data_IF_969709423734
#
_entry.id   IF_969709423734
#
_cell.length_a   1.000
_cell.length_b   1.000
_cell.length_c   1.000
_cell.angle_alpha   90.00
_cell.angle_beta   90.00
_cell.angle_gamma   90.00
#
_symmetry.space_group_name_H-M   'P 1'
#
loop_
_entity.id
_entity.type
_entity.pdbx_description
1 polymer ?
#
# COMPACT_ATOMS: atom_id res chain seq x y z
N UNK A 1 -0.76 -3.33 -23.47
CA UNK A 1 0.34 -3.10 -23.09
C UNK A 1 0.95 -4.85 -22.62
N UNK A 2 1.81 -5.17 -22.09
CA UNK A 2 1.90 -7.15 -21.73
C UNK A 2 3.29 -6.41 -20.85
N UNK A 3 2.89 -5.81 -19.32
CA UNK A 3 4.18 -6.11 -18.53
C UNK A 3 4.50 -6.95 -18.07
N UNK A 4 5.78 -7.48 -17.94
CA UNK A 4 6.71 -8.60 -17.46
C UNK A 4 6.72 -8.74 -16.10
N UNK A 5 6.07 -9.57 -15.24
CA UNK A 5 6.15 -9.64 -14.05
C UNK A 5 7.96 -9.71 -13.36
N UNK A 6 8.17 -8.79 -12.28
CA UNK A 6 9.69 -9.01 -11.61
C UNK A 6 9.76 -9.50 -10.41
N UNK A 7 10.44 -10.55 -9.98
CA UNK A 7 10.53 -11.24 -8.26
C UNK A 7 11.68 -10.51 -7.91
N UNK A 8 13.11 -10.56 -8.80
CA UNK A 8 14.42 -10.05 -8.51
C UNK A 8 14.26 -8.82 -7.52
N UNK A 9 15.28 -8.74 -6.86
CA UNK A 9 15.56 -7.27 -6.05
C UNK A 9 15.91 -6.60 -6.71
N UNK A 10 16.10 -5.19 -6.68
CA UNK A 10 16.07 -3.83 -7.42
C UNK A 10 17.40 -3.94 -7.78
N UNK A 11 18.01 -3.82 -8.92
CA UNK A 11 19.41 -3.36 -9.15
C UNK A 11 20.10 -1.85 -8.59
N UNK A 12 21.03 -1.95 -8.42
CA UNK A 12 21.70 -0.60 -7.71
C UNK A 12 21.73 0.99 -9.13
N UNK A 13 21.33 0.52 -10.02
CA UNK A 13 20.77 1.32 -10.99
C UNK A 13 19.72 1.87 -10.92
N UNK A 14 18.81 1.14 -10.46
CA UNK A 14 17.63 1.25 -9.93
C UNK A 14 17.30 1.84 -8.49
N UNK A 15 17.97 2.08 -8.00
CA UNK A 15 17.97 2.76 -6.29
C UNK A 15 18.70 3.78 -6.40
N UNK A 16 19.88 3.91 -7.45
CA UNK A 16 20.73 5.19 -7.70
C UNK A 16 19.43 5.84 -8.26
N UNK A 17 18.90 5.51 -9.46
CA UNK A 17 17.35 6.44 -10.24
C UNK A 17 16.73 6.85 -9.12
N UNK A 18 16.14 6.39 -7.82
CA UNK A 18 15.30 6.93 -7.35
C UNK A 18 16.00 8.29 -6.24
N UNK A 19 17.43 7.77 -6.27
CA UNK A 19 18.08 8.56 -5.24
C UNK A 19 18.11 10.07 -6.20
N UNK A 20 18.65 9.90 -7.34
CA UNK A 20 18.23 10.73 -7.86
C UNK A 20 17.06 11.67 -8.23
N UNK A 21 16.16 11.26 -8.11
CA UNK A 21 14.93 12.02 -8.53
C UNK A 21 14.71 12.87 -6.75
N UNK A 22 14.83 12.14 -5.55
CA UNK A 22 14.75 12.41 -4.31
C UNK A 22 15.72 13.75 -4.13
N UNK A 23 16.79 13.76 -5.07
CA UNK A 23 17.63 14.90 -4.99
C UNK A 23 17.38 16.21 -5.73
N UNK A 24 16.24 15.85 -6.97
CA UNK A 24 16.27 17.19 -8.02
C UNK A 24 15.03 17.91 -6.90
N UNK A 25 13.61 16.49 -6.14
CA UNK A 25 12.90 17.61 -5.64
C UNK A 25 13.63 18.06 -4.75
N UNK A 26 14.59 17.84 -3.38
CA UNK A 26 15.40 18.37 -2.61
C UNK A 26 15.72 19.52 -3.03
N UNK A 27 16.62 19.98 -4.57
CA UNK A 27 16.70 21.26 -4.90
C UNK A 27 15.82 22.14 -5.33
N UNK A 28 14.97 21.29 -5.69
CA UNK A 28 13.49 22.37 -6.28
C UNK A 28 12.92 23.00 -5.04
N UNK A 29 12.90 22.41 -3.71
CA UNK A 29 12.48 22.63 -2.76
C UNK A 29 13.75 23.73 -1.88
N UNK A 30 14.78 23.46 -2.45
CA UNK A 30 16.07 24.77 -1.62
C UNK A 30 16.61 23.73 -0.41
N UNK A 31 16.38 22.19 -0.59
CA UNK A 31 16.93 21.77 0.59
C UNK A 31 18.58 21.17 0.90
N UNK A 32 19.13 21.33 1.76
CA UNK A 32 20.54 20.50 1.88
C UNK A 32 20.46 19.08 2.28
N UNK A 33 19.47 19.33 2.89
CA UNK A 33 19.74 17.24 3.45
C UNK A 33 17.92 17.19 3.71
N UNK A 34 17.42 15.81 3.36
CA UNK A 34 16.68 15.58 3.87
C UNK A 34 16.68 14.21 5.14
N UNK A 35 15.92 13.96 6.01
CA UNK A 35 15.67 13.27 6.81
C UNK A 35 14.45 12.14 6.93
N UNK A 36 14.91 10.76 6.31
CA UNK A 36 13.67 9.77 6.37
C UNK A 36 13.63 9.07 7.42
N UNK A 37 12.50 8.53 8.04
CA UNK A 37 12.40 7.93 9.14
C UNK A 37 11.45 6.82 8.94
N UNK A 38 10.88 6.91 7.68
CA UNK A 38 9.73 6.04 7.18
C UNK A 38 10.66 4.41 7.25
N UNK A 39 10.26 3.67 7.36
CA UNK A 39 10.96 1.77 6.62
C UNK A 39 10.53 1.90 5.29
N UNK A 40 9.51 2.08 5.23
CA UNK A 40 9.03 1.95 3.84
C UNK A 40 10.11 3.08 2.82
N UNK A 41 10.09 3.98 3.20
CA UNK A 41 11.16 5.53 2.53
C UNK A 41 12.26 4.56 2.54
N UNK A 42 13.18 4.74 3.74
CA UNK A 42 14.29 3.41 4.27
C UNK A 42 14.57 2.44 2.99
N UNK A 43 13.12 1.15 3.15
CA UNK A 43 13.00 0.75 2.16
C UNK A 43 13.63 0.81 0.64
N UNK A 44 12.78 1.98 0.08
CA UNK A 44 12.61 2.43 -1.32
C UNK A 44 13.59 2.57 -1.88
N UNK A 45 14.82 3.37 -1.23
CA UNK A 45 15.81 3.88 -1.19
C UNK A 45 17.15 2.77 -1.08
N UNK A 46 17.10 2.00 -0.25
CA UNK A 46 18.32 1.30 0.30
C UNK A 46 17.93 -0.63 -0.22
N UNK A 47 16.54 -1.19 0.01
CA UNK A 47 16.33 -2.78 -0.54
C UNK A 47 16.18 -3.03 1.22
N UNK A 48 16.60 -2.10 2.42
CA UNK A 48 16.59 -2.51 3.98
C UNK A 48 15.12 -2.16 3.98
N UNK A 49 14.92 -3.68 4.89
CA UNK A 49 13.23 -3.20 5.84
C UNK A 49 13.94 -3.85 6.85
N UNK A 50 13.44 -2.61 7.48
CA UNK A 50 13.20 -2.56 9.44
C UNK A 50 11.99 -2.44 9.93
N UNK A 51 11.68 -3.11 11.14
CA UNK A 51 11.03 -2.93 12.16
C UNK A 51 11.02 -1.75 12.91
N UNK A 52 10.03 -1.00 13.59
CA UNK A 52 10.34 0.40 14.26
C UNK A 52 10.01 -0.40 15.42
N UNK A 53 10.71 0.10 16.66
CA UNK A 53 11.40 -0.04 17.38
C UNK A 53 11.75 1.26 18.60
N UNK A 54 12.00 1.11 19.74
CA UNK A 54 12.39 2.05 20.61
C UNK A 54 14.09 2.44 19.93
N UNK A 55 14.77 1.80 19.22
CA UNK A 55 16.13 2.37 18.44
C UNK A 55 16.16 3.11 17.32
N UNK A 56 16.07 3.79 16.98
CA UNK A 56 16.16 4.45 15.56
C UNK A 56 17.03 4.29 14.90
N UNK A 57 16.18 4.32 13.18
CA UNK A 57 16.76 4.15 12.23
C UNK A 57 16.27 5.66 11.37
N UNK A 58 17.58 5.84 11.20
CA UNK A 58 17.73 7.51 10.46
C UNK A 58 18.31 7.41 9.30
N UNK A 59 17.70 7.50 7.92
CA UNK A 59 18.44 7.92 6.71
C UNK A 59 18.55 9.55 6.08
N UNK A 60 19.65 9.77 6.30
CA UNK A 60 19.86 11.38 5.99
C UNK A 60 20.63 11.52 4.82
N UNK A 61 19.76 11.86 3.69
CA UNK A 61 20.07 12.19 2.53
C UNK A 61 20.43 13.55 2.05
N UNK A 62 22.08 13.80 1.17
CA UNK A 62 22.26 14.82 1.02
C UNK A 62 22.46 15.00 -0.50
N UNK A 63 22.93 16.33 -1.16
CA UNK A 63 22.62 16.76 -1.94
C UNK A 63 23.53 16.20 -3.41
N UNK A 64 25.18 15.64 -2.31
CA UNK A 64 25.60 14.53 -3.21
C UNK A 64 26.28 13.38 -2.10
N UNK A 65 27.04 12.61 -2.70
CA UNK A 65 27.28 11.00 -2.15
C UNK A 65 26.41 10.14 -1.33
N UNK A 66 27.02 9.02 -0.77
CA UNK A 66 26.14 7.90 -0.50
C UNK A 66 25.45 8.73 0.56
N UNK A 67 24.01 8.46 0.86
CA UNK A 67 22.99 8.11 1.98
C UNK A 67 23.69 8.04 3.34
N UNK A 68 23.68 8.60 4.17
CA UNK A 68 24.04 8.27 5.54
C UNK A 68 23.00 7.54 6.49
N UNK A 69 23.43 6.66 7.04
CA UNK A 69 22.03 5.94 7.91
C UNK A 69 23.09 5.62 9.15
N UNK A 70 22.16 6.42 10.07
CA UNK A 70 22.31 6.14 11.78
C UNK A 70 21.64 5.01 12.02
N UNK A 71 22.23 4.00 12.40
CA UNK A 71 21.76 2.67 12.75
C UNK A 71 22.37 2.18 14.34
N UNK A 72 21.49 1.28 14.54
CA UNK A 72 22.42 0.48 15.81
C UNK A 72 23.74 -0.26 15.68
N UNK A 73 24.76 -0.20 16.41
CA UNK A 73 25.46 -0.93 16.18
C UNK A 73 25.67 -2.63 15.55
N UNK A 74 24.39 -3.30 16.30
CA UNK A 74 23.87 -4.47 16.37
C UNK A 74 22.92 -5.04 14.88
N UNK A 75 23.24 -3.94 14.13
CA UNK A 75 22.27 -4.26 13.16
C UNK A 75 23.14 -3.97 11.70
N UNK A 76 24.25 -3.15 12.32
CA UNK A 76 24.89 -3.30 10.82
C UNK A 76 25.15 -4.42 10.02
N UNK A 77 25.58 -5.81 10.25
CA UNK A 77 25.71 -6.68 9.63
C UNK A 77 24.08 -7.59 8.62
N UNK A 78 23.22 -6.81 9.21
CA UNK A 78 21.76 -7.13 8.83
C UNK A 78 21.65 -6.16 7.91
N UNK A 79 22.09 -5.05 7.91
CA UNK A 79 21.75 -3.61 7.05
C UNK A 79 22.96 -3.83 5.70
N UNK A 80 24.08 -4.05 5.76
CA UNK A 80 25.51 -4.40 5.03
C UNK A 80 24.51 -5.86 3.99
N UNK A 81 24.12 -6.78 4.54
CA UNK A 81 23.77 -8.21 4.15
C UNK A 81 22.13 -8.06 3.47
N UNK A 82 21.27 -6.55 3.20
CA UNK A 82 20.23 -6.94 2.86
C UNK A 82 20.18 -4.96 2.40
N UNK A 83 20.53 -4.40 2.17
CA UNK A 83 21.04 -3.07 1.29
C UNK A 83 21.82 -3.28 -0.17
N UNK A 84 21.24 -2.21 -0.96
CA UNK A 84 21.97 -2.49 -2.27
C UNK A 84 22.46 -0.95 -2.80
N UNK A 85 23.41 -0.80 -3.12
CA UNK A 85 24.36 0.28 -3.51
C UNK A 85 24.91 1.11 -2.88
N UNK A 86 25.55 2.17 -2.52
CA UNK A 86 26.10 2.86 -1.70
C UNK A 86 25.71 3.14 -1.24
N UNK A 87 25.73 2.71 0.53
CA UNK A 87 25.32 3.49 1.94
C UNK A 87 26.63 3.73 2.69
N UNK A 88 26.76 4.78 3.54
CA UNK A 88 27.12 5.23 4.83
C UNK A 88 26.81 4.83 5.98
N UNK A 89 27.04 4.07 6.77
CA UNK A 89 26.53 3.22 7.93
C UNK A 89 27.59 4.60 9.17
N UNK A 90 25.94 4.97 10.10
CA UNK A 90 26.98 6.10 10.53
C UNK A 90 26.33 4.99 12.10
N UNK A 91 27.22 4.06 12.57
CA UNK A 91 26.41 3.58 13.79
C UNK A 91 26.86 4.24 14.96
N UNK A 92 25.81 3.92 15.41
CA UNK A 92 25.24 4.28 17.45
C UNK A 92 25.51 3.33 18.12
N UNK A 93 25.89 3.05 19.46
CA UNK A 93 26.43 1.82 20.85
C UNK A 93 24.97 0.97 20.51
N UNK A 94 24.22 1.92 21.44
CA UNK A 94 22.72 1.37 21.84
C UNK A 94 21.87 2.40 22.44
N UNK A 95 20.51 2.39 22.76
CA UNK A 95 19.55 2.99 23.30
C UNK A 95 19.07 2.80 24.03
N UNK A 96 18.86 3.14 25.65
CA UNK A 96 19.59 4.37 25.78
C UNK A 96 21.51 4.74 26.04
N UNK A 97 21.85 5.34 25.37
CA UNK A 97 23.64 5.01 25.82
C UNK A 97 24.09 5.92 26.57
N UNK A 98 25.60 6.13 26.75
CA UNK A 98 26.59 6.98 27.75
C UNK A 98 26.61 8.11 26.72
N UNK A 99 26.33 9.12 27.12
CA UNK A 99 26.95 10.70 26.92
C UNK A 99 27.79 10.61 25.65
N UNK A 100 27.75 11.60 24.88
CA UNK A 100 28.90 10.83 23.52
C UNK A 100 28.42 9.93 22.87
N UNK A 101 27.81 8.87 23.20
CA UNK A 101 27.61 7.46 22.23
C UNK A 101 26.01 7.27 21.68
N UNK A 102 24.94 8.16 22.34
CA UNK A 102 23.67 7.86 21.78
C UNK A 102 23.50 8.45 20.11
N UNK A 103 22.51 7.76 19.73
CA UNK A 103 22.15 8.03 18.31
C UNK A 103 21.99 9.13 18.09
N UNK A 104 21.73 10.53 18.60
CA UNK A 104 21.32 11.82 18.55
C UNK A 104 22.87 12.63 18.42
N UNK A 105 24.14 12.38 19.44
CA UNK A 105 25.27 13.03 18.90
C UNK A 105 25.59 12.25 17.48
N UNK A 106 25.81 10.97 17.55
CA UNK A 106 26.02 10.45 16.04
C UNK A 106 25.27 11.33 14.50
N UNK A 107 24.01 11.33 14.96
CA UNK A 107 22.77 12.04 13.93
C UNK A 107 22.85 13.51 13.58
N UNK A 108 23.18 14.26 14.90
CA UNK A 108 23.44 15.84 14.93
C UNK A 108 24.92 16.36 14.17
N UNK A 109 26.15 15.22 13.88
CA UNK A 109 27.23 15.55 13.98
C UNK A 109 27.27 15.22 11.85
N UNK A 110 26.26 15.07 11.36
CA UNK A 110 25.99 14.93 10.13
C UNK A 110 25.74 16.48 9.49
N UNK A 111 25.02 17.21 10.38
CA UNK A 111 24.85 18.81 9.70
C UNK A 111 25.62 19.47 9.58
N UNK A 112 25.85 20.08 9.07
CA UNK A 112 26.93 21.77 9.03
C UNK A 112 25.90 22.82 9.46
N UNK A 113 26.33 23.92 9.59
CA UNK A 113 26.31 25.04 10.24
C UNK A 113 24.61 25.89 8.99
N UNK A 114 23.55 25.77 10.02
CA UNK A 114 22.64 26.68 9.06
C UNK A 114 21.78 26.06 7.80
N UNK A 115 22.62 24.66 7.47
CA UNK A 115 21.67 24.15 6.44
C UNK A 115 20.08 24.18 6.83
N UNK A 116 19.37 24.17 5.81
CA UNK A 116 17.73 23.54 5.49
C UNK A 116 17.29 22.21 5.19
N UNK A 117 16.91 21.53 5.92
CA UNK A 117 16.83 20.44 6.36
C UNK A 117 15.26 20.23 6.41
N UNK A 118 14.76 19.03 5.18
CA UNK A 118 13.71 18.29 4.72
C UNK A 118 13.49 16.99 5.71
N UNK A 119 12.52 17.33 6.49
CA UNK A 119 11.88 15.82 7.59
C UNK A 119 10.78 15.38 7.13
N UNK A 120 10.51 14.36 7.16
CA UNK A 120 9.20 13.60 6.96
C UNK A 120 7.95 13.70 8.11
N UNK A 121 7.07 14.30 7.46
CA UNK A 121 5.98 14.31 8.29
C UNK A 121 5.24 13.06 9.58
N UNK A 122 6.01 11.52 8.90
CA UNK A 122 5.55 10.88 9.88
C UNK A 122 7.17 10.58 11.15
N UNK A 123 8.03 11.64 11.10
CA UNK A 123 9.37 11.75 12.02
C UNK A 123 8.54 11.63 13.27
N UNK A 124 9.27 10.77 13.87
CA UNK A 124 9.12 11.27 15.42
C UNK A 124 9.67 12.33 15.96
N UNK A 125 8.57 12.75 16.92
CA UNK A 125 9.02 14.24 17.78
C UNK A 125 10.38 14.04 18.34
N UNK A 126 11.00 12.84 18.70
CA UNK A 126 12.34 12.68 19.27
C UNK A 126 13.41 13.31 18.24
N UNK A 127 13.32 12.26 17.09
CA UNK A 127 14.11 12.79 15.85
C UNK A 127 14.12 14.05 14.95
N UNK A 128 12.60 14.98 15.01
CA UNK A 128 12.02 15.88 14.65
C UNK A 128 12.83 16.88 16.12
N UNK A 129 13.18 16.61 17.05
CA UNK A 129 13.74 17.66 17.79
C UNK A 129 15.06 17.80 17.71
N UNK A 130 15.86 16.83 17.86
CA UNK A 130 17.08 16.27 17.65
C UNK A 130 17.80 16.84 16.12
N UNK A 131 16.82 17.16 14.68
CA UNK A 131 17.18 17.83 13.76
C UNK A 131 18.28 18.97 13.49
N UNK A 132 19.25 19.80 13.35
CA UNK A 132 19.73 20.75 13.44
C UNK A 132 19.17 21.72 12.69
N UNK A 133 19.51 22.88 12.05
CA UNK A 133 18.90 23.77 11.38
C UNK A 133 17.99 24.55 10.76
N UNK A 134 17.40 24.89 10.10
CA UNK A 134 16.19 24.99 9.44
C UNK A 134 15.01 23.79 9.11
N UNK A 135 14.37 23.50 9.87
CA UNK A 135 13.14 22.28 9.60
C UNK A 135 12.19 22.68 8.70
N UNK A 136 11.79 21.77 7.25
CA UNK A 136 10.81 21.91 6.69
C UNK A 136 10.22 20.51 6.94
N UNK A 137 8.94 20.45 7.09
CA UNK A 137 7.92 18.98 7.37
C UNK A 137 7.42 18.94 5.61
N UNK A 138 8.08 18.41 5.12
CA UNK A 138 7.65 17.54 3.43
C UNK A 138 7.63 15.88 3.02
N UNK A 139 7.29 15.52 2.33
CA UNK A 139 7.02 13.95 1.51
C UNK A 139 7.53 14.21 0.63
N UNK A 140 9.22 13.98 0.41
CA UNK A 140 9.61 13.60 -0.80
C UNK A 140 9.62 12.74 -1.35
N UNK A 141 10.55 11.91 -0.31
CA UNK A 141 9.96 10.54 -1.12
C UNK A 141 8.72 10.02 -1.42
N UNK A 142 7.53 10.21 -0.82
CA UNK A 142 6.75 9.74 -0.86
C UNK A 142 5.86 10.40 -2.34
N UNK A 143 6.30 11.85 -2.56
CA UNK A 143 5.88 12.79 -3.76
C UNK A 143 6.53 11.42 -5.02
N UNK A 144 7.99 11.40 -4.95
CA UNK A 144 8.48 10.34 -5.74
C UNK A 144 8.39 9.20 -6.19
N UNK A 145 7.49 8.84 -4.91
CA UNK A 145 7.45 7.04 -4.73
C UNK A 145 5.69 7.02 -6.14
N UNK A 146 4.72 8.45 -6.48
CA UNK A 146 3.76 7.92 -6.96
C UNK A 146 3.98 7.49 -8.40
N UNK A 147 4.98 7.89 -9.04
CA UNK A 147 5.35 7.68 -10.50
C UNK A 147 6.33 6.25 -10.51
N UNK A 148 5.82 5.02 -10.60
CA UNK A 148 6.31 4.01 -10.78
C UNK A 148 7.58 3.62 -11.98
N UNK A 149 8.57 3.52 -11.74
CA UNK A 149 9.48 2.63 -12.45
C UNK A 149 9.26 1.62 -13.51
N UNK A 150 9.58 1.06 -14.39
CA UNK A 150 9.14 -0.30 -15.26
C UNK A 150 9.54 -1.31 -14.09
N UNK A 151 10.79 -1.12 -13.15
CA UNK A 151 11.27 -2.10 -12.35
C UNK A 151 10.06 -2.26 -11.37
N UNK A 152 9.45 -1.28 -11.13
CA UNK A 152 8.10 -1.31 -9.81
C UNK A 152 6.82 -1.71 -10.42
N UNK A 153 6.78 -1.02 -11.45
CA UNK A 153 5.54 -1.38 -12.32
C UNK A 153 5.73 -3.64 -12.58
N UNK A 154 6.86 -4.01 -13.31
CA UNK A 154 6.96 -5.60 -12.82
C UNK A 154 6.64 -6.14 -11.04
N UNK A 155 7.06 -5.35 -10.29
CA UNK A 155 6.96 -5.49 -9.07
C UNK A 155 5.71 -5.67 -8.22
N UNK A 156 4.82 -4.35 -9.12
CA UNK A 156 3.39 -4.96 -9.10
C UNK A 156 2.33 -6.00 -9.73
N UNK A 157 2.80 -5.73 -11.29
CA UNK A 157 2.46 -6.95 -11.84
C UNK A 157 2.66 -8.60 -11.29
N UNK A 158 3.56 -8.81 -10.51
CA UNK A 158 4.42 -10.00 -10.00
C UNK A 158 3.03 -9.93 -8.62
N UNK A 159 3.04 -9.09 -7.64
CA UNK A 159 2.49 -9.14 -6.90
C UNK A 159 0.42 -9.34 -6.93
N UNK A 160 0.44 -8.77 -7.54
CA UNK A 160 -1.23 -8.51 -8.05
C UNK A 160 -1.33 -10.00 -8.56
N UNK A 161 -0.67 -10.54 -9.20
CA UNK A 161 -0.95 -11.65 -9.77
C UNK A 161 -0.79 -12.73 -8.81
N UNK A 162 -0.32 -13.09 -7.52
CA UNK A 162 -0.72 -13.65 -6.31
C UNK A 162 -1.10 -13.37 -5.81
N UNK A 163 -1.67 -11.90 -5.89
CA UNK A 163 -2.79 -11.32 -5.09
C UNK A 163 -4.50 -12.23 -5.68
N UNK A 164 -4.35 -12.15 -7.09
CA UNK A 164 -5.71 -12.93 -7.96
C UNK A 164 -5.41 -14.53 -7.70
N UNK A 165 -4.70 -14.99 -7.40
CA UNK A 165 -4.41 -16.11 -7.35
C UNK A 165 -4.64 -16.55 -5.70
N UNK A 166 -4.62 -16.19 -4.75
CA UNK A 166 -4.61 -16.20 -3.52
C UNK A 166 -6.59 -15.87 -3.17
N UNK A 167 -6.48 -14.72 -3.99
CA UNK A 167 -8.02 -14.30 -3.77
C UNK A 167 -9.00 -15.47 -4.46
N UNK A 168 -9.23 -16.25 -5.64
CA UNK A 168 -9.36 -17.13 -6.39
C UNK A 168 -9.38 -18.20 -5.55
N UNK A 169 -8.36 -18.58 -4.87
CA UNK A 169 -8.23 -19.65 -3.88
C UNK A 169 -9.40 -19.15 -2.66
N UNK A 170 -9.50 -17.95 -2.02
CA UNK A 170 -10.36 -17.56 -0.90
C UNK A 170 -12.09 -17.74 -1.72
N UNK A 171 -11.82 -17.51 -2.90
CA UNK A 171 -13.80 -17.41 -2.73
C UNK A 171 -14.24 -19.05 -3.59
N UNK A 172 -13.05 -19.82 -4.03
CA UNK A 172 -13.44 -21.58 -4.24
C UNK A 172 -13.92 -22.00 -3.25
N UNK A 173 -13.13 -21.60 -2.07
CA UNK A 173 -13.19 -22.31 -0.53
C UNK A 173 -14.17 -21.69 0.32
N UNK A 174 -15.03 -21.02 -0.31
CA UNK A 174 -15.86 -19.90 0.50
C UNK A 174 -17.15 -20.94 0.59
N UNK A 175 -17.54 -21.39 2.01
CA UNK A 175 -18.94 -22.01 2.45
C UNK A 175 -19.39 -21.53 3.67
N UNK A 176 -20.47 -21.65 4.14
CA UNK A 176 -21.07 -20.79 5.07
C UNK A 176 -20.22 -21.84 6.72
N UNK A 177 -20.02 -21.73 7.46
CA UNK A 177 -19.62 -21.99 8.60
C UNK A 177 -18.11 -21.61 8.62
N UNK A 178 -17.49 -21.39 7.19
CA UNK A 178 -15.99 -21.03 7.29
C UNK A 178 -15.29 -20.01 8.56
N UNK A 179 -14.30 -20.42 9.39
CA UNK A 179 -13.73 -19.19 9.81
C UNK A 179 -12.71 -18.03 9.32
N UNK A 180 -12.80 -17.22 10.24
CA UNK A 180 -12.05 -15.95 9.16
C UNK A 180 -10.33 -16.80 9.74
N UNK A 181 -10.14 -17.00 11.29
CA UNK A 181 -8.69 -17.05 11.22
C UNK A 181 -8.37 -18.67 10.28
N UNK A 182 -9.54 -19.41 10.23
CA UNK A 182 -9.09 -20.81 9.45
C UNK A 182 -8.83 -19.84 7.66
N UNK A 183 -9.52 -19.41 6.78
CA UNK A 183 -9.15 -18.92 5.72
C UNK A 183 -8.10 -17.62 5.76
N UNK A 184 -7.82 -17.18 6.56
CA UNK A 184 -7.06 -16.02 6.54
C UNK A 184 -5.67 -16.80 6.80
N UNK A 185 -5.17 -17.94 7.45
CA UNK A 185 -4.01 -19.06 8.02
C UNK A 185 -3.56 -19.63 6.83
N UNK A 186 -4.84 -19.94 5.49
CA UNK A 186 -4.63 -20.72 4.95
C UNK A 186 -4.05 -19.74 3.58
N UNK A 187 -4.73 -18.63 3.49
CA UNK A 187 -4.17 -17.64 1.94
C UNK A 187 -2.98 -17.20 2.26
N UNK A 188 -2.59 -16.78 3.44
CA UNK A 188 -1.48 -16.16 3.88
C UNK A 188 -0.39 -17.45 3.54
N UNK A 189 -0.85 -18.74 4.05
CA UNK A 189 0.32 -20.00 3.80
C UNK A 189 0.37 -20.14 2.24
N UNK A 190 -0.42 -19.67 1.48
CA UNK A 190 -0.73 -20.05 -0.09
C UNK A 190 0.43 -18.91 -0.41
N UNK A 191 0.02 -17.85 -0.20
CA UNK A 191 1.34 -16.09 -0.53
C UNK A 191 2.55 -16.65 -0.60
N UNK A 192 2.87 -17.16 0.58
CA UNK A 192 3.77 -17.33 1.40
C UNK A 192 4.73 -18.30 0.47
N UNK A 193 3.93 -19.26 0.55
CA UNK A 193 4.65 -21.13 -0.89
C UNK A 193 5.19 -20.34 -1.72
N UNK A 194 4.09 -19.52 -2.10
CA UNK A 194 4.57 -19.07 -3.44
C UNK A 194 5.53 -17.87 -3.72
N UNK A 195 5.74 -17.24 -3.00
CA UNK A 195 7.07 -15.99 -2.54
C UNK A 195 8.46 -16.80 -2.32
N UNK A 196 8.44 -17.96 -1.42
CA UNK A 196 9.79 -18.37 -1.25
C UNK A 196 9.81 -19.66 -2.04
N UNK A 197 8.79 -20.19 -3.11
CA UNK A 197 9.35 -20.83 -3.92
C UNK A 197 9.65 -20.24 -5.15
N UNK A 198 9.62 -18.95 -5.18
CA UNK A 198 10.05 -18.00 -6.69
C UNK A 198 11.21 -16.91 -5.98
N UNK A 199 11.60 -16.40 -4.75
CA UNK A 199 12.44 -15.95 -4.47
C UNK A 199 13.04 -16.60 -2.78
N UNK A 200 13.71 -17.54 -2.75
CA UNK A 200 14.08 -17.73 -1.45
C UNK A 200 14.96 -17.29 -0.42
N UNK A 201 15.60 -15.93 -1.01
CA UNK A 201 16.05 -14.52 -0.58
C UNK A 201 14.92 -13.51 -0.03
N UNK A 202 13.79 -14.13 -0.13
CA UNK A 202 12.42 -13.03 0.84
C UNK A 202 12.67 -12.22 2.06
N UNK A 203 12.74 -11.56 2.19
CA UNK A 203 12.72 -10.71 3.11
C UNK A 203 11.07 -10.66 3.93
N UNK A 204 11.15 -11.22 5.23
CA UNK A 204 9.80 -10.81 5.64
C UNK A 204 9.41 -9.50 6.27
N UNK A 205 10.68 -9.16 6.59
CA UNK A 205 9.97 -7.50 7.52
C UNK A 205 9.39 -6.51 6.29
N UNK A 206 9.56 -7.09 4.67
CA UNK A 206 9.31 -6.20 3.56
C UNK A 206 7.97 -7.09 3.14
N UNK A 207 7.36 -8.09 3.96
CA UNK A 207 6.53 -8.71 3.58
C UNK A 207 5.20 -8.24 4.49
N UNK A 208 4.00 -7.61 3.97
CA UNK A 208 2.91 -7.79 4.73
C UNK A 208 1.63 -8.58 4.01
N UNK A 209 0.53 -9.47 4.69
CA UNK A 209 -0.52 -9.92 4.11
C UNK A 209 -1.88 -9.90 5.19
N UNK A 210 -2.55 -9.56 4.65
CA UNK A 210 -4.00 -9.16 5.32
C UNK A 210 -4.79 -10.40 4.05
N UNK A 211 -5.15 -11.26 4.57
CA UNK A 211 -5.94 -12.30 3.90
C UNK A 211 -7.65 -12.53 4.71
N UNK A 212 -8.37 -11.73 4.48
CA UNK A 212 -9.99 -11.97 5.74
C UNK A 212 -10.90 -11.76 4.76
N UNK A 213 -12.06 -11.90 5.48
CA UNK A 213 -13.51 -11.83 5.09
C UNK A 213 -14.47 -11.29 6.21
N UNK A 214 -15.25 -10.21 5.40
CA UNK A 214 -16.30 -9.85 6.35
C UNK A 214 -17.63 -10.37 6.02
N UNK A 215 -18.28 -11.48 7.17
CA UNK A 215 -19.73 -11.71 6.99
C UNK A 215 -20.78 -11.21 7.12
N UNK A 216 -21.94 -11.42 6.39
CA UNK A 216 -22.97 -10.26 5.98
C UNK A 216 -23.64 -9.23 6.90
N UNK A 217 -23.46 -10.49 8.20
CA UNK A 217 -23.74 -9.39 9.49
C UNK A 217 -22.88 -7.88 9.49
N UNK A 218 -21.49 -7.78 9.42
CA UNK A 218 -20.69 -7.07 9.56
C UNK A 218 -19.98 -6.33 8.79
N UNK A 219 -20.25 -6.70 6.99
CA UNK A 219 -19.89 -6.12 6.15
C UNK A 219 -20.16 -4.62 5.90
N UNK A 220 -21.46 -4.48 6.87
CA UNK A 220 -21.44 -2.93 6.42
C UNK A 220 -20.53 -1.77 7.08
N UNK A 221 -19.51 -2.33 8.13
CA UNK A 221 -18.43 -1.82 8.90
C UNK A 221 -17.25 -2.51 8.12
N UNK A 222 -16.73 -1.38 7.14
CA UNK A 222 -15.60 -1.61 5.99
C UNK A 222 -14.55 -2.62 6.59
N UNK A 223 -14.24 -1.97 8.18
CA UNK A 223 -12.85 -2.27 8.89
C UNK A 223 -12.60 -2.99 9.94
N UNK A 224 -13.90 -4.02 9.97
CA UNK A 224 -14.14 -4.39 11.13
C UNK A 224 -13.99 -5.56 10.86
N UNK A 225 -12.68 -5.99 11.61
CA UNK A 225 -11.80 -6.97 12.35
C UNK A 225 -11.77 -7.76 13.45
N UNK A 226 -12.26 -7.40 14.38
CA UNK A 226 -11.84 -6.99 15.54
C UNK A 226 -12.58 -8.52 16.20
N UNK A 227 -12.73 -9.67 15.51
CA UNK A 227 -13.44 -10.59 15.93
C UNK A 227 -13.02 -11.68 14.59
N UNK A 228 -11.57 -12.26 15.15
CA UNK A 228 -11.17 -13.12 14.69
C UNK A 228 -12.26 -14.77 14.53
N UNK A 229 -12.81 -15.26 16.00
CA UNK A 229 -14.26 -16.45 15.10
C UNK A 229 -15.06 -15.70 14.15
N UNK A 230 -15.09 -14.67 13.10
CA UNK A 230 -15.92 -14.31 12.61
C UNK A 230 -16.13 -15.79 11.85
N UNK A 231 -17.84 -16.08 10.89
CA UNK A 231 -17.75 -17.01 10.02
C UNK A 231 -18.70 -16.91 8.96
N UNK A 232 -18.60 -17.16 7.77
CA UNK A 232 -19.08 -17.38 6.52
C UNK A 232 -20.52 -17.48 7.04
N UNK A 233 -21.76 -17.20 6.46
CA UNK A 233 -22.98 -17.29 6.63
C UNK A 233 -23.80 -17.72 5.19
N UNK A 234 -24.84 -18.33 5.62
CA UNK A 234 -25.88 -18.47 4.35
C UNK A 234 -26.38 -16.85 3.93
N UNK A 235 -26.31 -16.87 2.59
CA UNK A 235 -26.85 -15.77 2.39
C UNK A 235 -25.36 -14.55 1.94
N UNK A 236 -25.50 -13.71 2.54
CA UNK A 236 -24.50 -12.06 2.42
C UNK A 236 -25.05 -11.19 2.61
N UNK A 237 -24.72 -9.62 1.75
CA UNK A 237 -23.20 -10.14 0.67
C UNK A 237 -22.13 -10.11 2.22
N UNK A 238 -20.87 -11.10 1.60
CA UNK A 238 -19.71 -10.62 2.27
C UNK A 238 -18.79 -10.08 1.45
N UNK A 239 -17.40 -9.38 2.33
CA UNK A 239 -16.29 -8.84 1.64
C UNK A 239 -15.40 -9.48 2.04
N UNK A 240 -14.71 -9.62 0.65
CA UNK A 240 -13.31 -10.73 0.51
C UNK A 240 -12.19 -9.79 0.42
N UNK A 241 -11.89 -9.51 1.23
CA UNK A 241 -10.02 -8.71 0.97
C UNK A 241 -8.74 -9.33 0.86
N UNK A 242 -7.91 -9.32 0.11
CA UNK A 242 -6.84 -9.40 -0.14
C UNK A 242 -5.79 -8.74 -0.32
N UNK A 243 -5.32 -7.69 0.70
CA UNK A 243 -4.36 -6.54 0.26
C UNK A 243 -3.09 -7.52 0.92
N UNK A 244 -2.33 -7.35 0.14
CA UNK A 244 -0.87 -7.78 0.91
C UNK A 244 0.26 -6.76 -0.07
N UNK A 245 1.48 -6.91 0.88
CA UNK A 245 2.75 -6.31 0.48
C UNK A 245 3.79 -7.44 0.17
N UNK A 246 4.05 -7.73 -0.76
CA UNK A 246 5.13 -8.67 -0.91
C UNK A 246 6.10 -8.33 -1.72
N UNK A 247 7.49 -8.51 -0.52
CA UNK A 247 8.82 -8.02 -0.68
C UNK A 247 8.92 -6.62 -1.42
N UNK A 248 8.22 -5.60 -0.52
CA UNK A 248 8.06 -4.66 -0.99
C UNK A 248 7.49 -3.81 -1.40
N UNK A 249 6.06 -4.56 -2.23
CA UNK A 249 5.27 -4.29 -3.31
C UNK A 249 3.59 -4.82 -3.11
N UNK A 250 2.89 -3.47 -3.36
CA UNK A 250 1.65 -4.18 -2.73
C UNK A 250 0.58 -4.36 -3.91
N UNK A 251 -0.24 -5.46 -3.50
CA UNK A 251 -1.48 -5.60 -4.32
C UNK A 251 -3.01 -5.86 -3.83
N UNK A 252 -3.69 -5.21 -3.91
CA UNK A 252 -4.89 -5.52 -3.60
C UNK A 252 -6.34 -6.03 -4.70
N UNK A 253 -7.12 -6.99 -4.17
CA UNK A 253 -8.44 -7.23 -4.86
C UNK A 253 -9.30 -7.47 -3.75
N UNK A 254 -10.61 -6.76 -3.80
CA UNK A 254 -11.80 -7.26 -2.59
C UNK A 254 -12.84 -7.70 -3.96
N UNK A 255 -14.33 -8.52 -3.33
CA UNK A 255 -14.91 -8.63 -3.77
C UNK A 255 -15.86 -8.87 -2.69
N UNK A 256 -17.25 -8.42 -3.42
CA UNK A 256 -18.50 -8.84 -2.51
C UNK A 256 -19.09 -10.23 -3.06
N UNK A 257 -19.53 -10.90 -2.21
CA UNK A 257 -19.75 -12.44 -2.56
C UNK A 257 -21.31 -12.96 -1.57
N UNK A 258 -21.43 -13.79 -2.50
CA UNK A 258 -22.94 -14.54 -1.74
C UNK A 258 -22.90 -16.05 -1.49
N UNK A 259 -23.53 -16.34 -0.40
CA UNK A 259 -23.35 -17.83 -0.52
C UNK A 259 -24.72 -18.51 -0.14
N UNK A 260 -25.36 -19.37 -1.61
CA UNK A 260 -26.57 -19.80 -1.88
C UNK A 260 -27.31 -19.37 -2.53
N UNK A 261 -28.01 -18.14 -1.56
CA UNK A 261 -28.69 -16.77 -2.29
C UNK A 261 -28.42 -15.33 -2.60
N UNK A 262 -28.66 -14.66 -3.13
CA UNK A 262 -28.65 -13.25 -3.10
C UNK A 262 -29.61 -12.75 -2.41
N UNK A 263 -29.84 -12.19 -1.02
CA UNK A 263 -30.79 -11.30 -0.65
C UNK A 263 -31.18 -10.22 -1.14
N UNK A 264 -33.00 -9.98 -1.31
CA UNK A 264 -33.31 -8.51 -2.59
C UNK A 264 -32.74 -7.52 -2.01
N UNK A 265 -33.02 -7.28 -0.81
CA UNK A 265 -32.50 -6.13 -0.71
C UNK A 265 -31.12 -5.71 -1.00
N UNK A 266 -30.17 -6.93 -0.85
CA UNK A 266 -28.76 -6.44 -1.99
C UNK A 266 -28.34 -5.99 -2.96
N UNK A 267 -29.61 -6.77 -3.49
CA UNK A 267 -29.46 -7.28 -5.30
C UNK A 267 -28.76 -5.03 -5.71
N UNK A 268 -29.77 -4.03 -5.44
CA UNK A 268 -30.09 -3.11 -6.21
C UNK A 268 -28.54 -2.10 -5.92
N UNK A 269 -28.05 -2.64 -4.45
CA UNK A 269 -26.74 -2.17 -3.53
C UNK A 269 -25.44 -2.13 -4.46
N UNK A 270 -25.51 -3.87 -5.04
CA UNK A 270 -24.80 -4.37 -5.69
C UNK A 270 -24.36 -3.56 -7.22
N UNK A 271 -25.65 -3.66 -7.76
CA UNK A 271 -25.81 -3.13 -9.19
C UNK A 271 -25.10 -1.42 -9.04
N UNK A 272 -26.02 -0.79 -8.27
CA UNK A 272 -25.09 0.34 -8.06
C UNK A 272 -23.26 0.87 -8.12
N UNK A 273 -22.85 -0.12 -7.00
CA UNK A 273 -21.81 -0.24 -6.58
C UNK A 273 -20.87 -0.66 -7.74
N UNK A 274 -21.15 -1.26 -8.49
CA UNK A 274 -20.96 -2.02 -9.67
C UNK A 274 -20.72 -0.90 -11.13
N UNK A 275 -21.56 -0.24 -10.88
CA UNK A 275 -21.81 0.79 -11.80
C UNK A 275 -20.80 1.80 -11.59
N UNK A 276 -20.89 2.37 -10.39
CA UNK A 276 -20.18 3.15 -9.62
C UNK A 276 -18.25 2.80 -9.60
N UNK A 277 -18.26 1.57 -9.70
CA UNK A 277 -16.83 1.09 -10.01
C UNK A 277 -16.00 1.47 -11.69
N UNK A 278 -17.50 0.76 -12.31
CA UNK A 278 -17.09 1.20 -13.69
C UNK A 278 -17.07 3.02 -14.58
N UNK A 279 -18.39 3.61 -13.65
CA UNK A 279 -17.65 5.14 -13.90
C UNK A 279 -16.44 5.68 -13.75
N UNK A 280 -15.81 5.07 -12.12
CA UNK A 280 -13.66 4.97 -12.10
C UNK A 280 -13.25 5.01 -13.05
N UNK A 281 -13.16 3.63 -13.35
CA UNK A 281 -12.95 3.19 -14.72
C UNK A 281 -12.57 4.26 -15.59
N UNK A 282 -13.60 4.28 -16.29
CA UNK A 282 -14.03 5.41 -17.45
C UNK A 282 -13.72 6.60 -17.32
N UNK A 283 -13.59 7.02 -16.12
CA UNK A 283 -13.05 8.51 -15.72
C UNK A 283 -11.57 8.72 -15.49
N UNK A 284 -10.87 7.82 -14.51
CA UNK A 284 -9.68 7.67 -14.16
C UNK A 284 -8.55 7.83 -15.63
N UNK A 285 -8.73 9.18 -16.19
CA UNK A 285 -7.96 9.09 -17.83
C UNK A 285 -6.48 9.86 -17.02
N UNK A 286 -5.62 9.89 -17.80
CA UNK A 286 -4.28 10.86 -17.46
C UNK A 286 -4.81 12.01 -18.12
N UNK A 287 -3.98 13.44 -16.91
CA UNK A 287 -4.78 14.49 -17.22
C UNK A 287 -6.00 14.69 -16.44
N UNK A 288 -6.85 13.88 -15.99
CA UNK A 288 -8.45 14.42 -15.66
C UNK A 288 -7.77 14.28 -14.27
N UNK A 289 -8.38 15.13 -13.10
CA UNK A 289 -7.91 15.30 -11.83
C UNK A 289 -8.41 14.05 -10.84
N UNK A 290 -7.61 13.73 -9.93
CA UNK A 290 -8.02 12.41 -9.16
C UNK A 290 -9.64 13.02 -8.34
N UNK A 291 -9.63 14.14 -7.81
CA UNK A 291 -10.55 14.66 -7.08
C UNK A 291 -11.83 14.55 -7.89
N UNK A 292 -11.68 15.00 -9.38
CA UNK A 292 -13.14 14.92 -10.41
C UNK A 292 -13.62 13.30 -10.75
N UNK A 293 -12.40 12.25 -9.95
CA UNK A 293 -12.90 10.64 -10.24
C UNK A 293 -13.55 10.94 -9.17
N UNK A 294 -13.69 10.58 -7.70
CA UNK A 294 -13.58 10.69 -6.74
C UNK A 294 -15.56 10.91 -6.74
N UNK A 295 -15.47 12.60 -6.52
CA UNK A 295 -16.13 13.43 -7.36
C UNK A 295 -17.59 12.72 -7.86
N UNK A 296 -17.31 12.60 -9.20
CA UNK A 296 -18.55 11.59 -10.22
C UNK A 296 -19.03 10.68 -9.27
N UNK A 297 -17.85 10.05 -9.19
CA UNK A 297 -18.70 8.38 -8.33
C UNK A 297 -19.56 8.80 -7.40
N UNK A 298 -19.15 9.30 -6.65
CA UNK A 298 -19.83 9.99 -5.39
C UNK A 298 -21.47 10.72 -5.35
N UNK A 299 -21.18 11.50 -6.81
CA UNK A 299 -22.48 12.25 -7.03
C UNK A 299 -23.38 11.05 -7.80
N UNK A 300 -22.71 10.10 -8.41
CA UNK A 300 -23.93 9.08 -8.96
C UNK A 300 -24.65 8.07 -7.62
N UNK A 301 -23.67 7.94 -6.78
CA UNK A 301 -24.42 6.92 -5.84
C UNK A 301 -25.31 8.14 -4.73
N UNK A 302 -25.08 9.18 -5.19
CA UNK A 302 -26.17 10.29 -4.02
C UNK A 302 -27.19 10.03 -5.12
N UNK A 303 -27.16 10.71 -5.94
CA UNK A 303 -28.21 10.77 -7.22
C UNK A 303 -29.00 9.33 -6.95
N UNK A 304 -28.23 7.81 -7.29
CA UNK A 304 -29.11 6.70 -6.85
C UNK A 304 -29.19 6.10 -5.64
N UNK A 305 -29.81 7.28 -4.40
CA UNK A 305 -29.80 7.28 -3.21
C UNK A 305 -29.32 7.26 -1.99
N UNK A 306 -28.02 6.58 -2.61
CA UNK A 306 -26.94 6.21 -1.71
C UNK A 306 -25.95 6.97 -0.67
N UNK A 307 -26.08 8.24 -1.00
CA UNK A 307 -25.00 9.00 -0.98
C UNK A 307 -24.85 9.03 0.94
N UNK A 308 -25.86 8.67 1.73
CA UNK A 308 -25.39 8.36 3.14
C UNK A 308 -24.95 6.77 3.78
N UNK A 309 -24.41 6.45 2.23
CA UNK A 309 -23.67 4.98 2.86
C UNK A 309 -22.00 5.21 2.18
N UNK A 310 -21.42 6.23 1.85
CA UNK A 310 -20.06 6.54 1.52
C UNK A 310 -19.45 6.88 2.83
N UNK A 311 -18.49 6.00 2.95
CA UNK A 311 -17.86 5.69 4.40
C UNK A 311 -16.13 5.88 4.04
N UNK A 312 -15.75 6.02 2.63
CA UNK A 312 -14.30 6.50 2.24
C UNK A 312 -14.11 6.63 0.56
N UNK A 313 -12.93 6.86 0.35
CA UNK A 313 -12.65 7.61 -1.14
C UNK A 313 -13.00 6.11 -2.02
N UNK A 314 -13.13 6.84 -3.02
CA UNK A 314 -12.60 5.91 -4.28
C UNK A 314 -11.66 5.01 -4.30
N UNK A 315 -10.49 5.72 -3.66
CA UNK A 315 -9.40 5.00 -4.13
C UNK A 315 -8.20 5.68 -2.99
N UNK A 316 -7.04 4.57 -3.78
CA UNK A 316 -5.73 5.03 -3.14
C UNK A 316 -4.57 4.76 -3.64
N UNK A 317 -3.43 5.12 -3.93
CA UNK A 317 -2.02 4.93 -4.45
C UNK A 317 -1.37 3.11 -3.78
N UNK A 318 -1.21 2.69 -4.22
CA UNK A 318 -0.70 1.32 -3.91
C UNK A 318 1.03 1.52 -4.39
N UNK A 319 1.99 0.91 -3.27
CA UNK A 319 3.47 1.08 -3.33
C UNK A 319 4.26 0.32 -2.76
N UNK A 320 5.23 0.41 -2.04
CA UNK A 320 6.05 -0.36 -1.04
C UNK A 320 5.06 -0.07 0.16
N UNK A 321 4.71 0.78 0.08
CA UNK A 321 2.89 0.41 1.29
C UNK A 321 1.36 -0.12 0.47
N UNK A 322 0.43 -0.54 1.28
CA UNK A 322 -0.81 -1.32 0.85
C UNK A 322 -1.40 0.35 0.71
N UNK A 323 -1.31 1.52 1.67
CA UNK A 323 -2.09 2.39 1.22
C UNK A 323 -0.82 3.88 1.16
N UNK A 324 -0.57 4.45 0.02
CA UNK A 324 -0.22 5.65 -0.03
C UNK A 324 -0.73 6.73 -0.95
N UNK A 325 0.05 7.64 -1.19
CA UNK A 325 -0.15 8.59 -2.53
C UNK A 325 -0.24 8.03 -3.50
N UNK A 326 -0.74 8.74 -4.45
CA UNK A 326 -2.11 9.47 -4.45
C UNK A 326 -3.46 9.14 -4.02
N UNK A 327 -4.23 10.23 -4.09
CA UNK A 327 -5.52 9.52 -3.59
C UNK A 327 -7.02 9.80 -4.53
N UNK A 328 -7.49 8.72 -4.86
CA UNK A 328 -9.08 9.23 -5.67
C UNK A 328 -9.95 10.10 -4.81
N UNK A 329 -10.14 11.11 -3.79
CA UNK A 329 -10.76 11.68 -3.22
C UNK A 329 -11.06 13.47 -3.49
N UNK A 330 -12.37 13.33 -2.98
CA UNK A 330 -12.75 14.89 -3.26
C UNK A 330 -11.86 15.85 -2.59
N UNK A 331 -11.24 16.92 -2.95
CA UNK A 331 -10.57 18.19 -2.45
C UNK A 331 -8.40 17.70 -2.73
N UNK A 332 -8.38 16.49 -3.32
CA UNK A 332 -7.31 16.00 -3.22
C UNK A 332 -6.93 16.49 -4.81
N UNK A 333 -6.95 17.80 -5.40
CA UNK A 333 -7.12 17.83 -6.50
C UNK A 333 -5.38 18.14 -7.43
N UNK A 334 -4.82 16.61 -7.82
CA UNK A 334 -4.00 16.37 -8.54
C UNK A 334 -4.18 15.77 -10.05
N UNK A 335 -3.46 16.08 -10.44
CA UNK A 335 -3.66 15.27 -11.81
C UNK A 335 -3.35 13.90 -11.70
N UNK A 336 -3.71 12.88 -12.71
CA UNK A 336 -3.68 11.71 -12.99
C UNK A 336 -2.72 11.58 -13.90
N UNK A 337 -1.45 10.78 -13.37
CA UNK A 337 -0.52 10.73 -14.40
C UNK A 337 0.18 9.20 -14.48
N UNK A 338 0.97 9.23 -15.83
CA UNK A 338 0.67 7.47 -16.52
C UNK A 338 2.20 7.04 -15.09
N UNK A 339 2.29 5.87 -15.26
CA UNK A 339 2.98 5.07 -14.17
C UNK A 339 2.05 5.16 -12.49
N UNK A 340 0.99 5.86 -12.36
CA UNK A 340 0.54 6.16 -10.94
C UNK A 340 0.09 4.65 -11.10
N UNK A 341 0.08 3.72 -9.89
CA UNK A 341 -0.47 2.27 -9.27
C UNK A 341 -1.22 2.86 -8.36
N UNK A 342 -2.67 2.31 -8.73
CA UNK A 342 -3.85 2.96 -7.09
C UNK A 342 -4.61 1.81 -7.54
N UNK A 343 -5.51 2.03 -6.26
CA UNK A 343 -6.68 1.00 -6.17
C UNK A 343 -8.19 1.72 -6.87
N UNK A 344 -8.82 1.10 -7.19
CA UNK A 344 -10.51 1.66 -7.83
C UNK A 344 -11.25 0.55 -6.64
N UNK A 345 -11.86 1.30 -5.83
CA UNK A 345 -12.75 0.63 -4.74
C UNK A 345 -13.57 1.03 -4.21
N UNK A 346 -14.46 1.83 -5.10
CA UNK A 346 -15.64 2.31 -4.56
C UNK A 346 -16.93 1.52 -3.66
N UNK A 347 -17.56 1.79 -2.37
CA UNK A 347 -18.04 1.13 -1.61
C UNK A 347 -19.40 1.74 -1.22
N UNK A 348 -20.61 0.98 -1.17
CA UNK A 348 -21.38 1.26 0.02
C UNK A 348 -22.09 0.49 0.26
N UNK A 349 -22.81 1.16 1.96
CA UNK A 349 -22.33 0.21 3.29
C UNK A 349 -23.16 0.54 4.21
N UNK A 350 -24.24 -0.46 4.10
CA UNK A 350 -25.94 -0.43 4.16
C UNK A 350 -26.11 -1.03 5.52
N UNK A 351 -26.44 -0.50 6.68
CA UNK A 351 -26.31 -0.93 8.38
C UNK A 351 -27.83 -2.21 7.89
N UNK A 352 -27.70 -3.02 8.41
CA UNK A 352 -28.84 -4.11 8.47
C UNK A 352 -29.36 -4.96 7.05
N UNK A 353 -28.11 -4.49 6.02
CA UNK A 353 -27.88 -5.04 4.60
C UNK A 353 -26.56 -5.49 4.77
N UNK A 354 -25.75 -4.65 4.26
CA UNK A 354 -24.07 -5.41 4.29
C UNK A 354 -23.20 -4.17 3.43
N UNK A 355 -21.98 -4.99 3.36
CA UNK A 355 -21.21 -3.73 2.58
C UNK A 355 -21.01 -4.49 0.90
N UNK A 356 -20.81 -3.48 0.16
CA UNK A 356 -20.83 -3.60 -1.30
C UNK A 356 -19.12 -2.82 -1.63
N UNK A 357 -18.59 -3.61 -1.91
CA UNK A 357 -16.98 -2.94 -2.74
C UNK A 357 -16.29 -3.85 -3.45
N UNK A 358 -15.77 -3.43 -4.73
CA UNK A 358 -15.08 -4.62 -5.59
C UNK A 358 -14.13 -3.47 -5.19
N UNK A 359 -12.88 -3.50 -4.71
CA UNK A 359 -11.17 -3.51 -5.10
C UNK A 359 -10.19 -4.11 -6.40
N UNK A 360 -10.04 -3.25 -7.26
CA UNK A 360 -8.93 -3.69 -7.85
C UNK A 360 -7.74 -2.70 -8.22
N UNK A 361 -6.32 -3.48 -8.09
CA UNK A 361 -5.40 -2.64 -8.00
C UNK A 361 -5.10 -2.22 -9.95
N UNK A 362 -4.80 -0.95 -10.04
CA UNK A 362 -4.60 -0.80 -11.51
C UNK A 362 -3.42 -0.19 -11.66
N UNK A 363 -3.12 0.19 -13.36
CA UNK A 363 -1.64 0.85 -13.33
C UNK A 363 -2.17 1.68 -14.52
N UNK A 364 -1.86 3.56 -14.09
CA UNK A 364 -2.12 4.10 -15.09
C UNK A 364 -1.45 3.84 -16.10
N UNK A 365 -2.02 3.67 -17.28
CA UNK A 365 -1.51 3.52 -19.10
C UNK A 365 -1.43 4.88 -19.49
N UNK A 366 -1.28 4.95 -21.43
CA UNK A 366 -1.17 5.91 -22.00
C UNK A 366 -2.85 6.55 -22.13
N UNK A 367 -3.48 5.06 -21.95
CA UNK A 367 -5.57 5.20 -22.43
C UNK A 367 -5.82 4.85 -21.23
N UNK A 368 -5.46 5.24 -20.21
CA UNK A 368 -5.93 4.81 -18.48
C UNK A 368 -5.65 4.28 -17.98
N UNK A 369 -6.45 3.58 -16.98
CA UNK A 369 -6.53 2.27 -15.83
C UNK A 369 -6.06 1.10 -17.08
N UNK A 370 -5.23 0.38 -16.48
CA UNK A 370 -5.25 -0.86 -16.85
C UNK A 370 -5.81 -1.65 -15.98
N UNK A 371 -6.22 -2.80 -15.53
CA UNK A 371 -6.06 -3.55 -14.36
C UNK A 371 -5.37 -4.69 -14.02
N UNK A 372 -4.46 -4.82 -13.25
CA UNK A 372 -3.39 -5.61 -12.43
C UNK A 372 -4.02 -6.90 -12.40
N UNK A 373 -5.19 -6.66 -11.51
CA UNK A 373 -5.60 -7.59 -10.33
C UNK A 373 -6.94 -8.60 -11.46
N UNK A 374 -7.39 -9.62 -11.15
CA UNK A 374 -8.48 -10.22 -11.66
C UNK A 374 -9.36 -10.85 -10.78
N UNK A 375 -10.41 -11.05 -11.15
CA UNK A 375 -11.65 -12.19 -10.33
C UNK A 375 -12.96 -11.66 -11.07
N UNK A 376 -14.32 -12.47 -10.56
CA UNK A 376 -15.07 -12.07 -11.43
C UNK A 376 -16.20 -10.88 -10.37
N UNK A 377 -16.42 -10.51 -11.49
CA UNK A 377 -17.41 -9.38 -11.20
C UNK A 377 -18.75 -9.26 -10.95
N UNK A 378 -19.81 -10.59 -11.74
CA UNK A 378 -20.50 -10.45 -12.01
C UNK A 378 -21.58 -11.13 -10.46
N UNK A 379 -22.70 -10.52 -10.49
CA UNK A 379 -23.52 -11.06 -9.16
C UNK A 379 -23.70 -12.44 -9.22
N UNK A 380 -24.04 -12.87 -10.89
CA UNK A 380 -23.86 -14.64 -10.07
C UNK A 380 -22.85 -15.48 -10.76
N UNK A 381 -21.50 -14.87 -10.93
CA UNK A 381 -20.60 -15.23 -11.16
C UNK A 381 -20.09 -15.50 -9.33
N UNK A 382 -20.35 -13.87 -8.15
CA UNK A 382 -20.30 -14.15 -7.11
C UNK A 382 -21.05 -14.43 -6.21
N UNK A 383 -22.26 -15.64 -6.60
CA UNK A 383 -23.38 -16.09 -5.95
C UNK A 383 -22.78 -17.61 -5.85
N UNK A 384 -21.94 -18.11 -5.18
CA UNK A 384 -21.67 -19.66 -4.59
C UNK A 384 -22.46 -20.76 -4.01
N UNK A 385 -23.03 -21.74 -4.53
CA UNK A 385 -23.61 -23.06 -4.40
C UNK A 385 -23.44 -22.88 -2.66
N UNK A 386 -24.08 -23.30 -1.75
CA UNK A 386 -24.17 -23.67 -0.34
C UNK A 386 -23.19 -25.49 -0.71
N UNK A 387 -22.24 -25.93 -0.27
CA UNK A 387 -21.41 -26.76 -0.30
C UNK A 387 -22.00 -27.30 1.14
N UNK A 388 -22.18 -29.03 0.85
CA UNK A 388 -22.51 -29.43 2.42
C UNK A 388 -20.87 -29.49 3.16
#
# INVERSE_FOLDING_TARGET
>A
MKFTPTFAPPSEAELKGRLDRVRARMAEAGLDRYVAFSPDNIYYLTNFANIVHERPFVLVVSRSGPPQFVVPQLEQPHVRTRSIGELELIPYFEFPAPAGREWSDRFKALFGPGERVGVESVCPLQVYAQTPGERVCIDIIDDVRMIKSDYEIGRHVYACGIATDAHNLLLSEARPGLGMAEMSSRIRGFIMQRLLGDDPSLNPSATRIVAVFQPGSVSHDPHNFSNIDMRMEEGGPHVSIVNAVMNGYGAEVERTFFLGHVPDAARRAFDVMSEGRRLAFDTAMPGALLSDVDRKVNDYFRRAGMGDRLLHRTGHGMGVTAHEAPFFAEGYDRPIEKGMCLTIEPGIYIEGVGGFRHSDTVLIGDEGPVQLTGGPLDLDALTFPVRA
#
